data_IF_351934876252
#
_entry.id   IF_351934876252
#
_cell.length_a   1.000
_cell.length_b   1.000
_cell.length_c   1.000
_cell.angle_alpha   90.00
_cell.angle_beta   90.00
_cell.angle_gamma   90.00
#
_symmetry.space_group_name_H-M   'P 1'
#
loop_
_entity.id
_entity.type
_entity.pdbx_description
1 polymer ?
#
# COMPACT_ATOMS: atom_id res chain seq x y z
N UNK A 1 -3.10 6.29 24.90
CA UNK A 1 -4.27 5.76 24.09
C UNK A 1 -3.83 5.22 22.86
N UNK A 2 -5.05 4.64 22.49
CA UNK A 2 -4.40 3.99 20.88
C UNK A 2 -5.29 4.82 20.11
N UNK A 3 -4.88 5.21 19.16
CA UNK A 3 -5.08 6.20 17.42
C UNK A 3 -6.27 6.20 17.60
N UNK A 4 -6.81 5.45 17.18
CA UNK A 4 -8.29 4.39 16.77
C UNK A 4 -9.02 5.03 18.18
N UNK A 5 -8.84 4.94 19.36
CA UNK A 5 -10.10 5.15 20.08
C UNK A 5 -9.62 6.97 20.26
N UNK A 6 -8.84 7.37 20.06
CA UNK A 6 -8.71 9.40 20.51
C UNK A 6 -9.69 9.21 19.01
N UNK A 7 -9.70 8.89 18.07
CA UNK A 7 -10.16 8.95 16.67
C UNK A 7 -11.60 9.17 16.78
N UNK A 8 -12.44 7.93 17.40
CA UNK A 8 -13.47 7.96 17.70
C UNK A 8 -13.90 8.91 18.40
N UNK A 9 -13.11 9.36 19.76
CA UNK A 9 -13.47 10.59 20.81
C UNK A 9 -13.75 11.62 19.62
N UNK A 10 -12.78 12.10 19.09
CA UNK A 10 -12.70 13.21 18.73
C UNK A 10 -13.59 13.31 17.02
N UNK A 11 -14.37 12.13 16.71
CA UNK A 11 -14.73 12.54 15.35
C UNK A 11 -16.03 13.77 15.59
N UNK A 12 -16.56 14.25 14.52
CA UNK A 12 -17.44 15.30 14.43
C UNK A 12 -18.59 14.80 13.38
N UNK A 13 -19.58 14.70 13.71
CA UNK A 13 -20.29 13.97 12.31
C UNK A 13 -20.66 15.14 11.45
N UNK A 14 -20.47 14.90 10.28
CA UNK A 14 -20.96 16.03 9.43
C UNK A 14 -21.78 15.39 8.34
N UNK A 15 -22.04 15.70 7.09
CA UNK A 15 -22.09 15.23 5.65
C UNK A 15 -21.61 14.95 4.72
N UNK A 16 -20.15 15.45 4.81
CA UNK A 16 -18.67 15.19 3.95
C UNK A 16 -18.33 13.70 3.79
N UNK A 17 -17.54 13.40 2.72
CA UNK A 17 -17.13 12.16 2.93
C UNK A 17 -15.81 12.30 1.94
N UNK A 18 -15.06 11.67 2.70
CA UNK A 18 -13.47 11.24 2.53
C UNK A 18 -13.59 10.42 1.35
N UNK A 19 -12.44 10.42 0.62
CA UNK A 19 -12.00 9.78 -0.41
C UNK A 19 -10.69 9.76 -0.11
N UNK A 20 -9.74 8.83 -0.13
CA UNK A 20 -8.38 8.54 -0.46
C UNK A 20 -8.09 7.46 -1.17
N UNK A 21 -7.63 8.23 -2.04
CA UNK A 21 -6.99 7.87 -3.56
C UNK A 21 -5.48 7.52 -3.50
N UNK A 22 -5.15 6.07 -3.51
CA UNK A 22 -3.35 5.67 -3.58
C UNK A 22 -3.04 5.47 -5.10
N UNK A 23 -1.81 6.03 -5.61
CA UNK A 23 -1.39 5.51 -6.83
C UNK A 23 -0.21 4.56 -6.56
N UNK A 24 -0.33 3.22 -6.45
CA UNK A 24 0.60 1.94 -5.86
C UNK A 24 1.67 2.37 -6.63
N UNK A 25 2.94 2.49 -6.11
CA UNK A 25 4.65 2.73 -6.78
C UNK A 25 4.69 4.53 -7.27
N UNK A 26 3.62 5.35 -6.69
CA UNK A 26 3.73 6.53 -7.39
C UNK A 26 5.22 7.22 -7.11
N UNK A 27 6.18 6.72 -6.29
CA UNK A 27 6.94 7.73 -5.74
C UNK A 27 8.14 7.15 -6.61
N UNK A 28 9.33 7.84 -7.37
CA UNK A 28 10.15 7.79 -8.38
C UNK A 28 10.99 8.53 -7.83
N UNK A 29 12.77 8.31 -8.95
CA UNK A 29 13.76 8.69 -8.81
C UNK A 29 13.86 9.19 -9.82
N UNK A 30 15.00 10.66 -10.64
CA UNK A 30 15.26 11.03 -11.90
C UNK A 30 15.94 9.93 -12.30
N UNK A 31 15.92 10.07 -13.69
CA UNK A 31 16.81 8.88 -14.09
C UNK A 31 17.71 9.66 -14.77
N UNK A 32 18.33 10.60 -14.65
CA UNK A 32 19.88 11.60 -15.10
C UNK A 32 19.59 12.44 -13.53
N UNK A 33 20.61 12.43 -13.20
CA UNK A 33 21.31 13.33 -11.96
C UNK A 33 20.23 15.19 -12.11
N UNK A 34 19.29 15.79 -11.76
CA UNK A 34 18.55 16.28 -11.74
C UNK A 34 17.65 16.70 -12.78
N UNK A 35 17.35 15.91 -13.46
CA UNK A 35 16.04 15.24 -14.39
C UNK A 35 14.96 15.56 -13.50
N UNK A 36 13.79 15.06 -14.14
CA UNK A 36 12.70 14.91 -13.47
C UNK A 36 12.26 13.66 -12.90
N UNK A 37 11.70 13.53 -11.78
CA UNK A 37 10.73 11.99 -11.30
C UNK A 37 9.68 11.61 -12.20
N UNK A 38 9.42 10.73 -12.51
CA UNK A 38 8.44 9.64 -13.52
C UNK A 38 7.11 10.69 -13.50
N UNK A 39 6.65 11.13 -12.38
CA UNK A 39 5.52 12.30 -11.71
C UNK A 39 5.83 13.73 -12.09
N UNK A 40 6.67 14.12 -12.28
CA UNK A 40 7.33 15.37 -12.28
C UNK A 40 7.21 15.62 -13.92
N UNK A 41 7.74 14.93 -14.95
CA UNK A 41 7.27 14.30 -16.22
C UNK A 41 6.59 14.18 -16.61
N UNK A 42 5.47 13.68 -16.31
CA UNK A 42 3.97 13.45 -16.75
C UNK A 42 2.74 14.56 -16.64
N UNK A 43 2.39 14.75 -18.12
CA UNK A 43 0.87 15.87 -17.83
C UNK A 43 0.07 15.39 -16.92
N UNK A 44 0.10 16.09 -15.49
CA UNK A 44 -1.05 15.59 -14.63
C UNK A 44 -1.78 16.86 -14.33
N UNK A 45 -2.70 17.40 -15.12
CA UNK A 45 -3.07 18.82 -14.53
C UNK A 45 -3.97 18.65 -13.89
N UNK A 46 -4.60 17.34 -13.54
CA UNK A 46 -5.87 17.07 -12.75
C UNK A 46 -4.94 17.05 -11.03
N UNK A 47 -4.23 16.93 -11.15
CA UNK A 47 -3.51 16.47 -9.96
C UNK A 47 -2.58 18.13 -9.69
N UNK A 48 -1.92 18.33 -10.39
CA UNK A 48 -1.62 19.72 -10.29
C UNK A 48 -3.01 21.05 -9.62
N UNK A 49 -3.83 20.74 -10.53
CA UNK A 49 -4.69 21.82 -9.59
C UNK A 49 -5.02 21.04 -8.36
N UNK A 50 -5.31 19.96 -7.85
CA UNK A 50 -5.56 19.44 -6.61
C UNK A 50 -4.37 19.73 -5.58
N UNK A 51 -3.15 19.85 -6.23
CA UNK A 51 -1.85 20.81 -5.20
C UNK A 51 -2.21 21.91 -5.12
N UNK A 52 -2.20 22.53 -6.11
CA UNK A 52 -2.18 24.19 -5.81
C UNK A 52 -3.58 24.80 -5.19
N UNK A 53 -4.90 23.99 -5.19
CA UNK A 53 -5.89 23.82 -4.17
C UNK A 53 -6.09 23.36 -2.51
N UNK A 54 -4.69 22.71 -2.85
CA UNK A 54 -4.67 21.92 -1.50
C UNK A 54 -3.45 22.09 -0.51
N UNK A 55 -3.17 20.90 0.51
CA UNK A 55 -2.31 21.34 1.05
C UNK A 55 -1.47 19.80 0.70
N UNK A 56 0.08 20.22 0.60
CA UNK A 56 1.09 18.83 0.39
C UNK A 56 2.03 18.57 1.06
N UNK A 57 2.37 17.53 0.91
CA UNK A 57 3.44 16.91 2.26
C UNK A 57 3.68 15.61 1.93
N UNK A 58 4.87 14.90 2.42
CA UNK A 58 5.22 13.66 2.72
C UNK A 58 4.70 12.57 3.39
N UNK A 59 4.61 11.41 2.53
CA UNK A 59 4.07 10.44 3.80
C UNK A 59 5.50 9.40 3.77
N UNK A 60 5.53 8.81 5.25
CA UNK A 60 6.17 7.36 5.51
C UNK A 60 5.30 6.64 5.90
N UNK A 61 5.19 5.54 4.77
CA UNK A 61 4.05 4.80 5.08
C UNK A 61 4.66 3.35 6.58
N UNK A 62 5.61 3.47 6.75
CA UNK A 62 5.98 2.25 7.55
C UNK A 62 7.39 3.41 8.65
N UNK A 63 8.16 3.38 8.67
CA UNK A 63 9.18 3.80 9.15
C UNK A 63 10.82 4.80 7.94
N UNK A 64 11.19 6.09 8.45
CA UNK A 64 12.35 6.13 7.81
C UNK A 64 13.99 4.98 7.74
N UNK A 65 13.61 5.23 6.15
CA UNK A 65 14.55 4.17 5.58
C UNK A 65 14.23 2.23 5.79
N UNK A 66 12.91 2.07 5.60
CA UNK A 66 12.14 0.67 5.52
C UNK A 66 11.15 1.08 4.35
N UNK A 67 11.28 0.06 3.47
CA UNK A 67 11.07 -0.10 2.50
C UNK A 67 9.47 -0.55 2.24
N UNK A 68 8.62 -0.33 2.67
CA UNK A 68 7.18 -1.24 2.80
C UNK A 68 6.74 -1.78 1.40
N UNK A 69 5.94 -3.42 1.93
CA UNK A 69 5.56 -4.35 0.57
C UNK A 69 4.03 -3.50 1.04
N UNK A 70 3.10 -3.74 0.01
CA UNK A 70 2.03 -3.24 0.01
C UNK A 70 1.14 -3.63 1.16
N UNK A 71 1.32 -4.63 1.92
CA UNK A 71 0.62 -5.06 3.00
C UNK A 71 1.00 -4.19 3.99
N UNK A 72 2.24 -4.08 4.47
CA UNK A 72 2.53 -3.24 5.53
C UNK A 72 2.33 -1.40 4.98
N UNK A 73 2.11 -1.08 3.73
CA UNK A 73 2.33 -0.01 3.56
C UNK A 73 0.53 0.51 3.36
N UNK A 74 -0.23 -0.30 3.15
CA UNK A 74 -2.06 -0.08 3.12
C UNK A 74 -2.00 -0.05 4.72
N UNK A 75 -1.87 -0.77 5.85
CA UNK A 75 -1.58 -0.70 6.71
C UNK A 75 -1.39 0.43 7.35
N UNK A 76 -0.82 1.10 7.44
CA UNK A 76 0.10 2.24 7.71
C UNK A 76 -1.37 3.69 7.05
N UNK A 77 -1.45 3.27 5.92
CA UNK A 77 -2.44 4.37 5.55
C UNK A 77 -3.65 4.27 6.07
N UNK A 78 -4.26 3.20 6.47
CA UNK A 78 -5.53 3.12 7.41
C UNK A 78 -5.62 3.01 9.14
N UNK A 79 -4.30 3.33 9.15
CA UNK A 79 -3.60 4.14 10.55
C UNK A 79 -3.57 2.94 11.64
N UNK A 80 -3.21 1.38 11.18
CA UNK A 80 -2.76 0.43 11.93
C UNK A 80 -1.15 0.69 11.98
N UNK A 81 -0.55 0.51 13.04
CA UNK A 81 1.31 0.11 12.96
C UNK A 81 1.15 -0.74 12.61
N UNK A 82 2.51 -0.25 11.37
CA UNK A 82 2.75 -2.03 10.89
C UNK A 82 3.43 -2.63 11.03
N UNK A 83 4.49 -1.90 12.26
CA UNK A 83 5.55 -2.87 12.72
C UNK A 83 4.52 -3.80 13.84
N UNK A 84 3.67 -3.38 14.22
CA UNK A 84 2.74 -3.95 15.28
C UNK A 84 2.00 -5.17 15.00
N UNK A 85 1.07 -4.53 14.19
CA UNK A 85 0.42 -5.56 13.04
C UNK A 85 0.49 -6.50 12.40
N UNK A 86 1.50 -7.36 12.14
CA UNK A 86 2.22 -8.17 10.72
C UNK A 86 1.16 -9.20 10.38
N UNK A 87 0.35 -8.98 9.26
CA UNK A 87 -0.09 -9.86 8.45
C UNK A 87 0.67 -10.36 7.06
N UNK A 88 0.71 -11.59 7.58
CA UNK A 88 1.58 -12.39 6.34
C UNK A 88 0.81 -12.15 4.71
N UNK A 89 1.23 -12.17 3.84
CA UNK A 89 1.20 -12.37 2.62
C UNK A 89 0.21 -13.05 2.41
N UNK A 90 0.55 -14.22 2.32
CA UNK A 90 -0.79 -15.40 2.02
C UNK A 90 -2.22 -15.35 2.94
N UNK A 91 -2.26 -15.14 3.84
CA UNK A 91 -3.58 -14.44 4.61
C UNK A 91 -4.32 -13.26 3.42
N UNK A 92 -3.48 -12.63 3.30
CA UNK A 92 -3.94 -10.98 2.65
C UNK A 92 -4.30 -11.56 1.23
N UNK A 93 -3.86 -12.47 0.65
CA UNK A 93 -4.24 -12.87 -0.98
C UNK A 93 -5.42 -13.72 -0.69
N UNK A 94 -5.39 -14.81 0.51
CA UNK A 94 -7.28 -15.31 0.75
C UNK A 94 -8.11 -14.92 0.47
N UNK A 95 -7.82 -13.81 1.83
CA UNK A 95 -8.66 -12.96 1.83
C UNK A 95 -9.03 -12.14 0.64
N UNK A 96 -7.56 -11.35 -0.10
CA UNK A 96 -8.26 -10.90 -1.86
C UNK A 96 -9.48 -11.60 -2.40
N UNK A 97 -9.18 -12.98 -2.87
CA UNK A 97 -9.94 -13.77 -3.33
C UNK A 97 -11.68 -14.42 -2.53
N UNK A 98 -11.37 -13.58 -1.38
CA UNK A 98 -12.97 -14.16 -0.77
C UNK A 98 -13.13 -15.54 -0.07
N UNK A 99 -11.51 -15.90 0.23
CA UNK A 99 -11.47 -17.33 1.38
C UNK A 99 -11.48 -16.44 2.26
N UNK A 100 -13.02 -16.96 3.83
CA UNK A 100 -12.44 -16.61 4.63
C UNK A 100 -11.45 -17.49 5.69
N UNK A 101 -10.62 -16.61 6.03
CA UNK A 101 -9.44 -17.55 6.97
C UNK A 101 -10.22 -17.79 8.86
N UNK A 102 -10.04 -18.78 8.72
CA UNK A 102 -10.53 -18.96 10.42
C UNK A 102 -9.10 -19.38 11.10
N UNK A 103 -9.23 -18.74 12.50
CA UNK A 103 -8.04 -19.34 13.53
C UNK A 103 -7.46 -20.30 13.29
N UNK A 104 -5.84 -20.66 13.24
CA UNK A 104 -5.59 -21.99 12.52
C UNK A 104 -4.90 -22.18 11.60
N UNK A 105 -5.78 -21.42 10.63
CA UNK A 105 -6.01 -21.68 8.88
C UNK A 105 -4.14 -21.08 8.48
N UNK A 106 -3.65 -22.02 7.69
CA UNK A 106 -2.40 -21.50 7.32
C UNK A 106 -2.68 -21.30 5.40
N UNK A 107 -2.32 -19.96 5.53
CA UNK A 107 -2.29 -19.74 4.05
C UNK A 107 -1.24 -19.14 3.07
N UNK A 108 -1.14 -19.69 1.59
CA UNK A 108 -0.06 -19.93 0.73
C UNK A 108 -0.13 -18.91 -0.08
N UNK A 109 0.81 -18.47 -0.78
CA UNK A 109 1.15 -17.54 -2.12
C UNK A 109 1.31 -18.61 -2.73
N UNK A 110 1.01 -19.12 -3.99
CA UNK A 110 1.24 -19.96 -4.75
C UNK A 110 1.53 -19.32 -7.07
N UNK A 111 2.52 -19.46 -7.04
CA UNK A 111 2.64 -19.59 -8.94
C UNK A 111 2.32 -20.90 -9.32
N UNK A 112 1.71 -20.80 -10.60
CA UNK A 112 1.45 -21.53 -11.66
C UNK A 112 3.23 -22.22 -12.21
N UNK A 113 3.97 -23.15 -12.20
CA UNK A 113 4.99 -23.13 -13.12
C UNK A 113 5.39 -24.46 -13.85
N UNK A 114 6.18 -24.19 -14.67
CA UNK A 114 6.23 -25.60 -15.98
C UNK A 114 7.74 -26.15 -15.47
N UNK A 115 7.43 -27.45 -15.79
CA UNK A 115 8.31 -28.44 -15.45
C UNK A 115 8.90 -28.91 -16.73
N UNK A 116 10.56 -28.86 -16.92
CA UNK A 116 10.90 -29.84 -17.94
C UNK A 116 11.06 -31.12 -17.63
N UNK A 117 11.88 -31.90 -18.53
CA UNK A 117 11.69 -33.42 -18.90
C UNK A 117 12.50 -33.56 -17.50
N UNK A 118 13.15 -33.04 -17.03
CA UNK A 118 14.26 -33.51 -15.85
C UNK A 118 13.35 -33.11 -14.56
N UNK A 119 12.44 -32.15 -14.33
CA UNK A 119 11.71 -32.20 -13.53
C UNK A 119 12.43 -30.56 -13.08
N UNK A 120 12.83 -30.16 -13.93
CA UNK A 120 13.06 -28.88 -13.22
C UNK A 120 12.20 -27.87 -13.48
N UNK A 121 11.79 -26.67 -13.07
CA UNK A 121 11.22 -25.55 -13.26
C UNK A 121 11.98 -24.48 -14.39
N UNK A 122 11.03 -24.46 -15.47
CA UNK A 122 11.91 -24.08 -16.85
C UNK A 122 10.71 -22.36 -16.88
N UNK A 123 9.91 -22.20 -16.64
CA UNK A 123 9.27 -20.95 -16.32
C UNK A 123 8.11 -21.22 -15.32
N UNK A 124 7.98 -19.28 -14.94
CA UNK A 124 7.47 -19.27 -13.38
C UNK A 124 6.74 -17.97 -13.88
#
# INVERSE_FOLDING_TARGET
MDIHDLTRKLHAKNNSKIIMMVADGLGGLPFEKGGPTELEAAETPNLDALAVNGVQGASIPVLPGISPGSGPGHLGLFGYDPIKYQIGRGALEATGIGFELQDGDVAIRCNFCTLDADGNISDR
#
